data_IF_188405560340
#
_entry.id   IF_188405560340
#
_cell.length_a   1.000
_cell.length_b   1.000
_cell.length_c   1.000
_cell.angle_alpha   90.00
_cell.angle_beta   90.00
_cell.angle_gamma   90.00
#
_symmetry.space_group_name_H-M   'P 1'
#
loop_
_entity.id
_entity.type
_entity.pdbx_description
1 polymer ?
#
# COMPACT_ATOMS: atom_id res chain seq x y z
N UNK A 1 -13.01 -6.69 10.25
CA UNK A 1 -11.72 -6.38 9.08
C UNK A 1 -11.33 -6.48 7.69
N UNK A 2 -11.66 -7.28 6.93
CA UNK A 2 -12.40 -7.41 5.35
C UNK A 2 -13.01 -6.18 4.97
N UNK A 3 -13.97 -6.27 5.58
CA UNK A 3 -15.42 -5.14 5.29
C UNK A 3 -14.96 -3.34 5.75
N UNK A 4 -14.17 -3.54 6.62
CA UNK A 4 -13.49 -2.29 7.29
C UNK A 4 -13.09 -1.59 5.84
N UNK A 5 -11.75 -2.91 5.54
CA UNK A 5 -10.62 -2.37 4.52
C UNK A 5 -11.58 -1.88 3.23
N UNK A 6 -12.83 -2.47 2.38
CA UNK A 6 -13.24 -2.36 1.87
C UNK A 6 -13.90 -1.21 1.71
N UNK A 7 -14.25 -0.44 2.34
CA UNK A 7 -14.68 0.70 2.84
C UNK A 7 -13.78 1.95 2.58
N UNK A 8 -12.78 1.99 2.91
CA UNK A 8 -11.65 2.73 2.31
C UNK A 8 -11.63 2.67 0.74
N UNK A 9 -11.24 3.20 -0.22
CA UNK A 9 -11.63 3.63 -1.71
C UNK A 9 -10.01 3.15 -2.12
N UNK A 10 -8.85 3.68 -1.14
CA UNK A 10 -7.55 3.14 -1.71
C UNK A 10 -7.16 1.87 -1.59
N UNK A 11 -7.90 1.26 -0.09
CA UNK A 11 -7.53 -0.54 -0.11
C UNK A 11 -8.65 -1.28 -1.08
N UNK A 12 -9.84 -0.43 -1.44
CA UNK A 12 -10.47 -1.41 -2.66
C UNK A 12 -9.76 -1.45 -3.62
N UNK A 13 -8.77 -0.72 -3.98
CA UNK A 13 -8.44 -0.91 -5.60
C UNK A 13 -7.35 -1.62 -5.46
N UNK A 14 -6.69 -2.23 -4.08
CA UNK A 14 -5.73 -3.08 -4.21
C UNK A 14 -6.09 -4.65 -4.44
N UNK A 15 -5.28 -5.39 -4.30
CA UNK A 15 -5.81 -6.95 -4.14
C UNK A 15 -5.16 -7.36 -2.91
N UNK A 16 -6.72 -7.46 -2.31
CA UNK A 16 -6.52 -8.23 -0.60
C UNK A 16 -6.18 -9.47 -1.11
N UNK A 17 -5.12 -10.11 0.06
CA UNK A 17 -4.81 -11.19 0.33
C UNK A 17 -4.70 -11.60 1.76
N UNK A 18 -5.24 -12.90 2.14
CA UNK A 18 -5.21 -13.46 3.57
C UNK A 18 -4.09 -14.34 3.65
N UNK A 19 -3.00 -14.49 4.55
CA UNK A 19 -2.45 -15.61 4.99
C UNK A 19 -2.42 -16.09 6.49
N UNK A 20 -1.86 -16.83 6.86
CA UNK A 20 -1.73 -16.92 8.20
C UNK A 20 -2.50 -16.09 9.71
N UNK A 21 -3.75 -16.09 8.78
CA UNK A 21 -4.75 -15.33 9.57
C UNK A 21 -4.86 -13.35 9.52
N UNK A 22 -3.70 -13.35 8.82
CA UNK A 22 -3.36 -11.93 8.73
C UNK A 22 -4.46 -11.13 6.99
N UNK A 23 -4.40 -10.12 7.39
CA UNK A 23 -5.09 -8.86 5.74
C UNK A 23 -3.74 -8.01 5.66
N UNK A 24 -3.50 -8.63 4.20
CA UNK A 24 -2.72 -7.91 3.69
C UNK A 24 -3.29 -7.26 2.15
N UNK A 25 -2.40 -6.30 1.77
CA UNK A 25 -2.36 -6.26 -0.22
C UNK A 25 -1.20 -5.54 -0.87
N UNK A 26 -1.48 -6.22 -2.07
CA UNK A 26 -0.71 -5.91 -2.91
C UNK A 26 -0.81 -5.42 -3.45
N UNK A 27 -0.58 -4.24 -3.85
CA UNK A 27 -0.05 -3.66 -5.72
C UNK A 27 -0.12 -4.18 -6.91
N UNK A 28 -0.06 -5.70 -7.18
CA UNK A 28 -0.37 -5.96 -7.98
C UNK A 28 -1.35 -7.80 -8.15
N UNK A 29 -1.64 -8.12 -8.83
CA UNK A 29 -3.01 -9.12 -8.75
C UNK A 29 -2.29 -10.68 -9.23
N UNK A 30 -1.19 -10.35 -9.51
CA UNK A 30 -0.38 -11.82 -10.01
C UNK A 30 -0.01 -12.28 -8.97
N UNK A 31 0.93 -13.72 -8.43
CA UNK A 31 1.40 -14.40 -7.89
C UNK A 31 3.08 -13.99 -7.61
N UNK A 32 3.42 -13.95 -6.47
CA UNK A 32 4.42 -13.43 -5.74
C UNK A 32 3.82 -11.82 -5.31
N UNK A 33 2.81 -12.05 -4.46
CA UNK A 33 2.48 -10.70 -4.01
C UNK A 33 3.82 -9.52 -3.64
N UNK A 34 3.21 -8.27 -3.56
CA UNK A 34 4.16 -7.39 -3.46
C UNK A 34 4.06 -7.05 -1.67
N UNK A 35 4.97 -7.06 -1.12
CA UNK A 35 5.18 -6.66 0.44
C UNK A 35 5.99 -5.46 0.99
N UNK A 36 5.33 -4.47 0.40
CA UNK A 36 5.45 -2.53 0.44
C UNK A 36 4.44 -2.17 1.43
N UNK A 37 3.29 -2.78 1.76
CA UNK A 37 2.69 -2.37 2.03
C UNK A 37 2.08 -3.03 3.79
N UNK A 38 1.99 -2.48 4.64
CA UNK A 38 1.97 -2.88 6.05
C UNK A 38 0.52 -3.88 6.10
N UNK A 39 0.51 -5.08 7.01
CA UNK A 39 -1.24 -5.52 7.05
C UNK A 39 -1.26 -5.74 8.39
N UNK A 40 -2.41 -6.56 8.47
CA UNK A 40 -3.26 -5.97 10.05
C UNK A 40 -3.45 -7.64 10.24
N UNK A 41 -3.27 -7.97 11.39
CA UNK A 41 -3.32 -8.92 12.98
C UNK A 41 -4.21 -9.20 13.32
N UNK A 42 -5.16 -10.00 13.55
CA UNK A 42 -5.91 -10.04 15.16
C UNK A 42 -5.21 -10.26 15.97
N UNK A 43 -5.44 -9.17 17.14
CA UNK A 43 -4.41 -9.85 18.56
C UNK A 43 -5.09 -10.16 19.50
N UNK A 44 -5.24 -10.24 20.78
CA UNK A 44 -5.72 -10.26 21.82
C UNK A 44 -7.06 -9.45 22.43
N UNK A 45 -8.10 -10.41 23.08
CA UNK A 45 -9.20 -9.49 23.30
C UNK A 45 -9.70 -8.88 22.20
N UNK A 46 -9.65 -8.96 20.89
CA UNK A 46 -10.46 -8.37 20.06
C UNK A 46 -10.14 -7.38 19.03
N UNK A 47 -8.73 -7.43 19.75
CA UNK A 47 -8.05 -5.75 19.30
C UNK A 47 -7.40 -6.38 17.77
N UNK A 48 -6.73 -5.34 16.92
CA UNK A 48 -5.93 -5.55 16.14
C UNK A 48 -4.36 -4.64 15.95
N UNK A 49 -3.25 -5.87 15.41
CA UNK A 49 -1.69 -5.18 15.84
C UNK A 49 -1.43 -5.01 13.81
N UNK A 50 -0.55 -3.94 14.06
CA UNK A 50 -0.44 -3.00 12.76
C UNK A 50 1.30 -3.69 12.23
N UNK A 51 1.41 -4.58 11.29
CA UNK A 51 2.98 -4.68 11.06
C UNK A 51 3.27 -4.48 9.80
N UNK A 52 4.67 -4.74 9.41
CA UNK A 52 4.93 -4.33 8.02
C UNK A 52 6.26 -3.58 7.59
N UNK A 53 6.20 -3.23 6.66
CA UNK A 53 5.72 -4.11 5.14
C UNK A 53 6.94 -5.57 5.74
N UNK A 54 7.82 -5.81 5.90
CA UNK A 54 8.85 -6.23 6.73
C UNK A 54 7.74 -7.63 7.83
N UNK A 55 8.37 -8.82 7.89
CA UNK A 55 7.76 -9.14 9.26
C UNK A 55 8.47 -8.31 10.66
N UNK A 56 10.10 -8.17 10.65
CA UNK A 56 10.41 -7.90 11.35
C UNK A 56 10.17 -6.20 11.91
N UNK A 57 8.90 -5.43 11.06
CA UNK A 57 8.39 -4.09 11.53
C UNK A 57 7.27 -4.13 12.06
N UNK A 58 6.85 -3.02 12.63
CA UNK A 58 5.98 -3.14 13.27
C UNK A 58 5.56 -1.84 13.55
N UNK A 59 4.33 -1.33 13.28
CA UNK A 59 3.20 -0.09 13.24
C UNK A 59 2.69 0.67 14.81
N UNK A 60 2.31 -0.81 15.09
CA UNK A 60 1.40 -0.54 16.67
C UNK A 60 0.30 -1.30 16.64
N UNK A 61 -0.38 -1.42 17.41
CA UNK A 61 -1.80 -1.61 18.06
C UNK A 61 -3.21 -0.75 17.68
N UNK A 62 -3.97 -1.30 17.25
CA UNK A 62 -5.43 -0.45 16.64
C UNK A 62 -6.52 -1.34 17.90
N UNK A 63 -7.00 -0.94 18.22
CA UNK A 63 -8.65 -0.79 19.04
C UNK A 63 -9.81 -1.46 18.09
N UNK A 64 -9.55 -0.77 16.74
CA UNK A 64 -10.97 -1.15 15.99
C UNK A 64 -10.25 -1.54 14.39
N UNK A 65 -10.87 -2.21 13.74
CA UNK A 65 -10.97 -2.48 12.16
C UNK A 65 -10.65 -1.09 11.39
N UNK A 66 -11.16 0.15 11.88
CA UNK A 66 -11.15 1.37 11.22
C UNK A 66 -9.82 2.00 11.54
N UNK A 67 -9.10 1.92 13.01
CA UNK A 67 -8.23 2.37 13.14
C UNK A 67 -7.01 1.76 12.48
N UNK A 68 -7.05 0.48 12.60
CA UNK A 68 -5.59 -0.54 12.11
C UNK A 68 -5.96 -0.15 10.38
N UNK A 69 -6.89 -0.46 9.82
CA UNK A 69 -6.70 0.03 8.23
C UNK A 69 -6.27 1.99 8.19
N UNK A 70 -7.09 2.68 9.10
CA UNK A 70 -6.19 3.97 9.13
C UNK A 70 -4.81 3.87 8.55
N UNK A 71 -4.05 3.07 9.82
CA UNK A 71 -2.51 3.14 9.98
C UNK A 71 -2.09 2.80 8.75
N UNK A 72 -2.63 1.49 8.20
CA UNK A 72 -2.25 0.83 6.87
C UNK A 72 -2.56 1.96 5.85
N UNK A 73 -3.18 2.57 5.90
CA UNK A 73 -3.60 3.80 4.95
C UNK A 73 -2.77 4.85 4.39
N UNK A 74 -1.87 5.46 6.27
CA UNK A 74 -1.02 6.49 6.23
C UNK A 74 0.01 6.02 5.83
N UNK A 75 0.35 4.71 5.68
CA UNK A 75 1.77 4.71 5.25
C UNK A 75 2.00 3.60 3.50
N UNK A 76 0.58 3.99 3.13
CA UNK A 76 0.85 3.40 1.56
C UNK A 76 2.11 4.09 1.00
N UNK A 77 2.52 3.47 -0.33
CA UNK A 77 3.69 3.86 -0.82
C UNK A 77 2.79 5.29 -1.53
N UNK A 78 3.74 5.89 -2.17
CA UNK A 78 3.77 7.24 -2.74
C UNK A 78 3.34 6.78 -4.23
N UNK A 79 1.89 7.72 -4.55
CA UNK A 79 1.52 7.24 -6.02
C UNK A 79 0.60 5.77 -6.12
N UNK A 80 0.36 5.09 -4.71
CA UNK A 80 0.04 3.92 -4.71
C UNK A 80 -1.44 3.36 -5.52
N UNK A 81 -2.00 3.51 -6.31
CA UNK A 81 -3.10 3.87 -7.16
C UNK A 81 -3.52 2.16 -7.39
N UNK A 82 -4.41 1.69 -7.82
CA UNK A 82 -5.39 0.16 -8.51
C UNK A 82 -3.98 -0.63 -8.68
N UNK A 83 -4.31 -1.87 -8.05
CA UNK A 83 -3.35 -2.86 -8.45
C UNK A 83 -3.28 -3.24 -9.47
N UNK A 84 -2.12 -3.27 -10.25
CA UNK A 84 -1.39 -3.21 -11.53
C UNK A 84 -2.05 -4.67 -12.16
N UNK A 85 -2.11 -5.05 -13.20
CA UNK A 85 -2.53 -6.24 -13.38
C UNK A 85 -0.90 -7.09 -14.45
N UNK A 86 -0.55 -7.67 -13.17
CA UNK A 86 0.68 -8.63 -13.91
C UNK A 86 1.30 -8.92 -12.19
N UNK A 87 2.80 -9.41 -12.65
CA UNK A 87 3.37 -9.64 -11.36
C UNK A 87 4.10 -8.51 -11.26
N UNK A 88 4.71 -8.53 -9.92
CA UNK A 88 5.54 -7.21 -9.38
C UNK A 88 6.79 -6.67 -9.80
N UNK A 89 7.45 -7.38 -10.80
CA UNK A 89 8.81 -7.48 -11.95
C UNK A 89 8.08 -6.69 -12.81
N UNK A 90 6.69 -6.45 -13.32
CA UNK A 90 5.97 -6.07 -14.23
C UNK A 90 5.68 -4.91 -13.76
N UNK A 91 5.13 -4.67 -12.41
CA UNK A 91 4.98 -3.06 -11.67
C UNK A 91 5.73 -2.17 -11.23
N UNK A 92 7.26 -2.99 -10.77
CA UNK A 92 8.74 -2.38 -10.94
C UNK A 92 9.29 -1.81 -12.50
N UNK A 93 8.99 -1.95 -13.04
CA UNK A 93 9.41 -1.81 -14.66
C UNK A 93 8.42 -0.64 -15.15
N UNK A 94 6.81 -1.15 -15.06
CA UNK A 94 5.73 0.17 -14.85
C UNK A 94 6.62 1.35 -14.23
N UNK A 95 6.31 1.08 -12.46
CA UNK A 95 6.69 2.27 -11.68
C UNK A 95 8.40 3.02 -12.40
N UNK A 96 9.44 2.26 -12.64
CA UNK A 96 10.61 3.00 -13.27
C UNK A 96 10.40 3.39 -14.38
N UNK A 97 9.59 3.31 -15.56
CA UNK A 97 9.27 3.98 -16.19
C UNK A 97 7.83 5.28 -16.55
N UNK A 98 7.42 5.54 -15.23
CA UNK A 98 6.27 6.36 -14.88
C UNK A 98 7.30 7.55 -13.84
N UNK A 99 8.59 7.07 -13.25
CA UNK A 99 9.16 7.60 -13.00
C UNK A 99 10.06 8.63 -13.80
N UNK A 100 10.54 7.86 -14.80
CA UNK A 100 11.26 8.40 -16.15
C UNK A 100 10.60 9.54 -17.02
N UNK A 101 9.04 9.64 -17.18
CA UNK A 101 8.27 10.22 -18.22
C UNK A 101 7.90 11.79 -17.13
N UNK A 102 8.10 11.95 -15.88
CA UNK A 102 8.14 13.15 -15.64
C UNK A 102 8.50 14.43 -16.32
N UNK A 103 8.01 15.14 -17.06
CA UNK A 103 9.15 16.51 -17.76
C UNK A 103 9.25 16.92 -16.77
N UNK A 104 10.36 17.52 -16.58
CA UNK A 104 11.21 18.77 -15.61
C UNK A 104 10.37 19.94 -16.11
N UNK A 105 9.98 21.08 -14.89
CA UNK A 105 9.51 22.10 -14.99
C UNK A 105 10.39 23.13 -16.19
N UNK A 106 9.83 23.68 -16.83
CA UNK A 106 10.90 24.93 -17.88
C UNK A 106 11.41 25.37 -17.10
N UNK A 107 12.55 25.62 -17.18
CA UNK A 107 13.52 26.52 -16.75
C UNK A 107 13.10 27.82 -17.20
N UNK A 108 12.54 28.58 -16.26
CA UNK A 108 11.54 29.90 -16.33
C UNK A 108 12.98 30.80 -16.49
N UNK A 109 13.86 31.22 -17.96
CA UNK A 109 14.92 31.83 -17.65
C UNK A 109 14.41 33.48 -17.65
N UNK A 110 14.44 33.61 -16.50
CA UNK A 110 14.37 35.55 -15.65
C UNK A 110 15.77 36.20 -15.79
N UNK A 111 15.96 35.96 -17.36
CA UNK A 111 16.86 37.77 -17.40
C UNK A 111 16.32 38.42 -18.63
N UNK A 112 15.71 39.35 -18.86
CA UNK A 112 15.30 40.52 -19.27
C UNK A 112 16.17 41.44 -18.45
N UNK A 113 16.81 42.43 -19.51
CA UNK A 113 17.17 43.77 -18.78
C UNK A 113 18.40 43.87 -18.58
#
# INVERSE_FOLDING_TARGET
MLEAAYTEPRLRQLFPWTGMGELHFSRCTEQRWTWDIPYIQPAAGGEYWVSGPLRSESVGPAATPAQAVTMVVERLPPGCGPAFVGTPAELAIHDATALSATPEPPDTDLSTS
#
